data_IF_218132888194
#
_entry.id   IF_218132888194
#
_cell.length_a   1.000
_cell.length_b   1.000
_cell.length_c   1.000
_cell.angle_alpha   90.00
_cell.angle_beta   90.00
_cell.angle_gamma   90.00
#
_symmetry.space_group_name_H-M   'P 1'
#
loop_
_entity.id
_entity.type
_entity.pdbx_description
1 polymer ?
#
# COMPACT_ATOMS: atom_id res chain seq x y z
N UNK A 1 2.85 -20.26 -5.21
CA UNK A 1 2.44 -19.60 -4.39
C UNK A 1 2.51 -18.02 -4.35
N UNK A 2 1.56 -17.20 -5.12
CA UNK A 2 1.93 -15.83 -5.32
C UNK A 2 1.83 -15.03 -4.53
N UNK A 3 3.10 -14.29 -4.16
CA UNK A 3 3.94 -13.12 -3.15
C UNK A 3 3.11 -12.00 -3.79
N UNK A 4 2.47 -11.31 -2.36
CA UNK A 4 2.04 -10.27 -2.81
C UNK A 4 2.22 -9.30 -1.82
N UNK A 5 2.74 -7.95 -2.56
CA UNK A 5 3.41 -6.49 -1.44
C UNK A 5 1.86 -6.01 -1.46
N UNK A 6 1.42 -5.33 0.04
CA UNK A 6 0.22 -4.58 -0.05
C UNK A 6 0.93 -3.30 0.38
N UNK A 7 0.59 -1.60 -0.29
CA UNK A 7 0.95 -0.50 -0.24
C UNK A 7 -0.72 0.50 0.10
N UNK A 8 -0.60 0.84 1.54
CA UNK A 8 -1.73 0.81 1.99
C UNK A 8 -1.57 1.98 2.48
N UNK A 9 -2.57 3.00 2.59
CA UNK A 9 -2.90 4.13 3.90
C UNK A 9 -2.82 3.95 4.89
N UNK A 10 -2.04 4.81 5.94
CA UNK A 10 -1.71 4.61 7.63
C UNK A 10 -3.00 4.84 8.27
N UNK A 11 -4.32 5.11 7.57
CA UNK A 11 -6.06 4.98 8.27
C UNK A 11 -6.09 3.25 7.99
N UNK A 12 -5.43 2.49 7.27
CA UNK A 12 -5.57 1.02 7.36
C UNK A 12 -4.75 0.60 7.48
N UNK A 13 -3.77 0.79 8.33
CA UNK A 13 -2.63 0.06 9.23
C UNK A 13 -3.16 -1.06 9.95
N UNK A 14 -3.76 -1.04 10.73
CA UNK A 14 -4.04 -2.00 11.63
C UNK A 14 -4.72 -3.50 11.24
N UNK A 15 -5.84 -2.92 10.06
CA UNK A 15 -6.82 -3.88 9.40
C UNK A 15 -5.71 -4.54 8.61
N UNK A 16 -4.98 -4.09 7.73
CA UNK A 16 -3.84 -4.56 6.80
C UNK A 16 -2.67 -5.68 7.47
N UNK A 17 -2.07 -5.24 8.57
CA UNK A 17 -1.62 -5.95 9.73
C UNK A 17 -2.14 -6.84 10.12
N UNK A 18 -3.60 -6.91 10.43
CA UNK A 18 -4.35 -8.11 11.30
C UNK A 18 -4.56 -9.36 9.96
N UNK A 19 -4.60 -8.72 8.53
CA UNK A 19 -4.94 -9.84 7.52
C UNK A 19 -3.49 -10.52 7.19
N UNK A 20 -2.57 -9.46 7.14
CA UNK A 20 -1.47 -10.15 6.35
C UNK A 20 -0.84 -10.98 7.94
N UNK A 21 -0.64 -10.88 8.51
CA UNK A 21 -0.42 -12.03 9.97
C UNK A 21 -0.93 -13.53 9.80
N UNK A 22 -2.46 -13.44 9.09
CA UNK A 22 -3.65 -14.80 8.35
C UNK A 22 -3.43 -15.07 7.75
N UNK A 23 -2.17 -14.35 6.41
CA UNK A 23 -2.20 -14.57 5.33
C UNK A 23 -0.44 -15.00 4.71
N UNK A 24 -0.22 -15.99 4.29
CA UNK A 24 1.13 -16.26 3.99
C UNK A 24 1.65 -15.99 2.81
N UNK A 25 0.38 -15.43 1.80
CA UNK A 25 0.74 -14.58 0.70
C UNK A 25 1.70 -13.78 0.67
N UNK A 26 1.26 -13.00 2.08
CA UNK A 26 1.34 -11.19 2.12
C UNK A 26 2.76 -11.64 2.13
N UNK A 27 3.96 -10.99 1.31
CA UNK A 27 5.08 -10.94 1.96
C UNK A 27 6.05 -9.37 2.59
N UNK A 28 4.88 -8.09 1.85
CA UNK A 28 5.48 -6.94 2.07
C UNK A 28 4.38 -6.00 2.46
N UNK A 29 4.29 -5.43 3.64
CA UNK A 29 3.29 -4.15 3.73
C UNK A 29 4.20 -3.03 3.92
N UNK A 30 3.97 -2.31 3.14
CA UNK A 30 4.21 -0.48 2.84
C UNK A 30 3.40 0.38 3.36
N UNK A 31 3.40 1.28 4.70
CA UNK A 31 2.52 2.05 5.17
C UNK A 31 2.71 3.68 4.47
N UNK A 32 1.64 4.25 3.88
CA UNK A 32 1.70 5.65 2.97
C UNK A 32 0.99 6.55 3.65
N UNK A 33 2.07 7.95 4.29
CA UNK A 33 1.63 8.74 5.09
C UNK A 33 0.20 9.11 4.97
N UNK A 34 -1.08 8.93 5.87
CA UNK A 34 -1.89 9.79 6.21
C UNK A 34 -2.19 11.43 5.59
N UNK A 35 -3.42 11.53 5.11
CA UNK A 35 -3.56 12.82 4.35
C UNK A 35 -3.33 13.35 2.84
N UNK A 36 -1.99 12.33 2.20
CA UNK A 36 -1.98 12.93 1.53
C UNK A 36 -2.87 12.71 0.11
N UNK A 37 -4.28 12.37 0.11
CA UNK A 37 -5.62 12.25 -0.62
C UNK A 37 -5.60 13.53 -0.73
N UNK A 38 -4.82 15.08 0.30
CA UNK A 38 -5.80 16.27 -0.13
C UNK A 38 -4.74 16.79 -1.08
N UNK A 39 -3.45 15.78 -1.50
CA UNK A 39 -2.62 16.26 -2.45
C UNK A 39 -2.74 15.48 -3.47
N UNK A 40 -3.23 15.31 -4.52
CA UNK A 40 -3.48 14.33 -5.31
C UNK A 40 -1.97 14.01 -6.03
N UNK A 41 -1.44 15.36 -6.80
CA UNK A 41 -0.30 15.09 -7.22
C UNK A 41 1.02 14.74 -6.55
N UNK A 42 1.22 15.34 -5.29
CA UNK A 42 1.84 14.23 -4.44
C UNK A 42 1.69 12.72 -3.84
N UNK A 43 0.61 12.45 -3.71
CA UNK A 43 0.25 11.49 -3.60
C UNK A 43 0.53 10.29 -4.81
N UNK A 44 0.14 10.58 -5.81
CA UNK A 44 1.10 9.73 -7.02
C UNK A 44 2.36 9.84 -6.99
N UNK A 45 3.13 11.07 -6.92
CA UNK A 45 4.73 11.06 -6.77
C UNK A 45 5.26 9.80 -5.89
N UNK A 46 4.59 10.39 -4.83
CA UNK A 46 4.61 9.43 -3.42
C UNK A 46 4.62 7.89 -3.65
N UNK A 47 3.27 7.58 -4.03
CA UNK A 47 2.94 6.05 -4.71
C UNK A 47 4.04 5.30 -5.54
N UNK A 48 4.27 6.15 -6.58
CA UNK A 48 5.24 6.08 -7.26
C UNK A 48 7.02 5.68 -7.23
N UNK A 49 7.19 6.43 -6.07
CA UNK A 49 8.15 6.26 -4.92
C UNK A 49 7.81 4.91 -4.46
N UNK A 50 7.25 4.75 -3.85
CA UNK A 50 6.68 3.30 -2.72
C UNK A 50 6.74 2.10 -3.59
N UNK A 51 6.01 2.00 -4.76
CA UNK A 51 5.98 1.14 -6.00
C UNK A 51 7.59 0.74 -6.64
N UNK A 52 8.21 1.88 -7.07
CA UNK A 52 9.47 1.53 -7.57
C UNK A 52 10.38 0.49 -6.48
N UNK A 53 10.23 1.32 -4.99
CA UNK A 53 11.18 0.50 -3.55
C UNK A 53 10.43 -0.76 -3.49
N UNK A 54 9.38 -0.94 -3.89
CA UNK A 54 9.08 -2.70 -2.99
C UNK A 54 8.86 -3.51 -4.70
N UNK A 55 9.58 -3.04 -5.98
CA UNK A 55 9.55 -3.46 -6.86
C UNK A 55 11.10 -3.67 -7.12
N UNK A 56 11.60 -2.87 -6.42
CA UNK A 56 13.22 -3.22 -6.42
C UNK A 56 13.77 -4.10 -5.04
N UNK A 57 13.01 -4.16 -3.76
CA UNK A 57 13.42 -4.84 -3.10
C UNK A 57 12.82 -5.82 -2.45
N UNK A 58 11.51 -5.48 -2.39
CA UNK A 58 10.31 -7.21 -2.23
C UNK A 58 10.54 -7.77 -3.33
N UNK A 59 10.41 -9.13 -3.24
CA UNK A 59 10.76 -9.99 -4.13
C UNK A 59 9.02 -10.44 -3.89
N UNK A 60 7.88 -9.69 -4.71
CA UNK A 60 6.47 -9.84 -4.76
C UNK A 60 6.01 -10.10 -6.53
N UNK A 61 5.51 -10.76 -6.32
CA UNK A 61 4.74 -11.10 -7.72
C UNK A 61 3.94 -10.17 -8.66
N UNK A 62 2.95 -9.17 -7.30
CA UNK A 62 1.57 -8.51 -7.50
C UNK A 62 1.87 -7.11 -6.04
N UNK A 63 1.61 -5.86 -6.94
CA UNK A 63 1.71 -5.34 -5.79
C UNK A 63 -0.02 -4.60 -5.73
N UNK A 64 -0.62 -4.93 -4.51
CA UNK A 64 -1.86 -4.69 -4.11
C UNK A 64 -2.03 -2.83 -3.56
N UNK A 65 -3.07 -2.08 -4.16
CA UNK A 65 -2.71 -1.16 -3.47
C UNK A 65 -4.50 -0.90 -2.71
N UNK A 66 -4.32 -1.03 -0.97
CA UNK A 66 -4.97 -0.85 0.29
C UNK A 66 -5.96 0.76 0.12
N UNK A 67 -6.22 1.31 -0.61
CA UNK A 67 -6.81 2.60 -0.08
C UNK A 67 -8.67 2.84 -0.21
N UNK A 68 -8.71 3.21 0.95
CA UNK A 68 -9.92 4.01 1.22
C UNK A 68 -10.56 4.95 0.15
N UNK A 69 -11.97 5.45 0.31
CA UNK A 69 -12.35 6.25 -0.62
C UNK A 69 -12.70 7.45 0.71
N UNK A 70 -11.73 8.21 0.18
CA UNK A 70 -12.06 9.65 1.11
C UNK A 70 -12.65 10.70 0.33
N UNK A 71 -13.28 11.14 1.11
CA UNK A 71 -14.06 12.58 0.43
C UNK A 71 -15.18 12.11 -0.79
N UNK A 72 -15.34 10.99 -0.93
CA UNK A 72 -16.10 10.31 -2.13
C UNK A 72 -15.34 10.17 -3.10
N UNK A 73 -13.41 10.49 -3.53
CA UNK A 73 -13.34 10.08 -4.54
C UNK A 73 -13.00 11.50 -5.41
N UNK A 74 -13.44 13.14 -4.70
CA UNK A 74 -13.06 13.97 -5.10
C UNK A 74 -11.72 14.51 -4.92
#
# INVERSE_FOLDING_TARGET
>A
MMKIAVITCAVLEQEISSLSEKQDAVVHVEIVEQGLHNEPDKLREQLQIVIDRVETHCNADVIVLGYGLCSRGI
#
